data_IF_747846434001
#
_entry.id   IF_747846434001
#
_cell.length_a   1.000
_cell.length_b   1.000
_cell.length_c   1.000
_cell.angle_alpha   90.00
_cell.angle_beta   90.00
_cell.angle_gamma   90.00
#
_symmetry.space_group_name_H-M   'P 1'
#
loop_
_entity.id
_entity.type
_entity.pdbx_description
1 polymer ?
#
# COMPACT_ATOMS: atom_id res chain seq x y z
N UNK A 1 -26.16 17.09 12.27
CA UNK A 1 -24.84 16.30 11.93
C UNK A 1 -24.53 16.16 10.50
N UNK A 2 -23.66 16.21 10.43
CA UNK A 2 -23.00 15.80 9.24
C UNK A 2 -23.07 14.15 8.69
N UNK A 3 -22.49 13.82 7.59
CA UNK A 3 -22.66 12.32 6.81
C UNK A 3 -21.45 11.77 7.95
N UNK A 4 -20.25 11.97 8.36
CA UNK A 4 -19.38 11.40 8.79
C UNK A 4 -19.49 11.38 10.49
N UNK A 5 -20.55 12.42 11.35
CA UNK A 5 -21.29 12.17 12.17
C UNK A 5 -21.77 11.31 12.06
N UNK A 6 -22.67 11.08 11.68
CA UNK A 6 -23.61 9.93 11.87
C UNK A 6 -22.99 8.63 11.76
N UNK A 7 -22.12 8.17 10.42
CA UNK A 7 -20.81 7.02 10.46
C UNK A 7 -20.20 7.37 11.97
N UNK A 8 -19.66 8.03 12.81
CA UNK A 8 -19.30 7.76 13.92
C UNK A 8 -20.44 7.43 15.53
N UNK A 9 -21.52 7.57 15.30
CA UNK A 9 -22.82 7.39 15.53
C UNK A 9 -22.42 6.23 15.57
N UNK A 10 -23.09 4.98 14.26
CA UNK A 10 -23.52 3.98 13.56
C UNK A 10 -22.28 2.76 14.20
N UNK A 11 -21.06 3.72 13.87
CA UNK A 11 -19.74 2.97 14.25
C UNK A 11 -19.68 2.86 16.06
N UNK A 12 -20.23 3.56 16.90
CA UNK A 12 -20.57 3.78 18.34
C UNK A 12 -21.47 2.65 19.28
N UNK A 13 -22.51 3.09 17.95
CA UNK A 13 -23.72 2.08 18.47
C UNK A 13 -23.74 0.53 17.63
N UNK A 14 -22.47 0.04 17.12
CA UNK A 14 -22.73 -1.24 16.46
C UNK A 14 -23.65 -1.43 15.13
N UNK A 15 -23.61 -0.76 14.39
CA UNK A 15 -24.77 -0.84 13.62
C UNK A 15 -24.15 -0.59 12.42
N UNK A 16 -23.13 -0.26 12.49
CA UNK A 16 -22.08 -0.51 10.73
C UNK A 16 -21.01 -0.25 11.84
N UNK A 17 -20.39 -1.01 11.47
CA UNK A 17 -18.25 -0.94 11.87
C UNK A 17 -17.35 -0.43 10.42
N UNK A 18 -17.97 1.11 10.56
CA UNK A 18 -17.29 1.94 9.67
C UNK A 18 -15.72 1.82 9.77
N UNK A 19 -14.99 1.97 11.08
CA UNK A 19 -13.55 1.83 11.40
C UNK A 19 -13.52 0.24 11.48
N UNK A 20 -13.35 -0.85 10.24
CA UNK A 20 -13.38 -2.13 10.27
C UNK A 20 -12.05 -2.20 9.57
N UNK A 21 -12.13 -1.32 8.40
CA UNK A 21 -11.32 -0.84 7.34
C UNK A 21 -10.54 0.26 7.65
N UNK A 22 -9.34 0.59 7.53
CA UNK A 22 -8.48 1.79 7.55
C UNK A 22 -7.35 1.66 7.12
N UNK A 23 -6.10 3.08 7.05
CA UNK A 23 -4.85 3.09 7.20
C UNK A 23 -4.39 2.03 8.74
N UNK A 24 -4.49 0.94 8.72
CA UNK A 24 -4.08 0.35 9.79
C UNK A 24 -2.56 -0.60 9.45
N UNK A 25 -1.97 -0.16 8.16
CA UNK A 25 -0.38 -0.74 7.84
C UNK A 25 0.15 0.56 8.41
N UNK A 26 1.76 -0.19 9.02
CA UNK A 26 2.52 0.42 8.83
C UNK A 26 2.84 0.92 7.61
N UNK A 27 3.90 2.04 7.27
CA UNK A 27 4.52 2.20 6.21
C UNK A 27 6.21 2.12 6.22
N UNK A 28 6.53 1.28 7.49
CA UNK A 28 7.86 0.78 7.92
C UNK A 28 7.65 -0.33 9.35
N UNK A 29 7.75 -1.64 8.70
CA UNK A 29 7.42 -2.25 9.83
C UNK A 29 8.75 -2.90 10.27
N UNK A 30 10.20 -3.16 8.98
CA UNK A 30 11.24 -3.68 9.30
C UNK A 30 12.25 -2.68 10.25
N UNK A 31 12.71 -3.43 10.75
CA UNK A 31 13.77 -3.14 12.14
C UNK A 31 13.24 -2.35 12.76
N UNK A 32 12.07 -2.96 13.51
CA UNK A 32 11.87 -2.97 14.81
C UNK A 32 11.99 -3.73 15.61
N UNK A 33 11.82 -3.28 17.35
CA UNK A 33 11.85 -4.03 18.21
C UNK A 33 10.76 -5.48 18.80
N UNK A 34 9.53 -4.88 17.50
CA UNK A 34 8.55 -5.81 17.99
C UNK A 34 8.72 -6.70 17.25
N UNK A 35 10.05 -7.04 15.95
CA UNK A 35 9.93 -7.88 14.97
C UNK A 35 11.57 -8.47 15.36
N UNK A 36 12.17 -8.09 16.17
CA UNK A 36 13.31 -8.59 16.90
C UNK A 36 13.16 -9.64 17.06
N UNK A 37 13.93 -10.87 16.25
CA UNK A 37 14.58 -12.24 17.12
C UNK A 37 15.85 -12.83 17.09
N UNK A 38 16.93 -11.87 16.92
CA UNK A 38 18.08 -11.75 17.40
C UNK A 38 18.45 -12.09 18.73
N UNK A 39 19.66 -13.06 18.48
CA UNK A 39 20.04 -13.70 19.51
C UNK A 39 20.84 -12.27 20.91
N UNK A 40 21.30 -11.30 20.24
CA UNK A 40 21.91 -10.67 20.95
C UNK A 40 20.82 -9.04 21.19
N UNK A 41 19.86 -9.45 20.64
CA UNK A 41 18.67 -7.97 21.10
C UNK A 41 19.29 -6.34 19.89
N UNK A 42 20.00 -6.65 18.70
CA UNK A 42 20.04 -6.04 17.74
C UNK A 42 18.57 -5.75 17.00
N UNK A 43 17.98 -5.61 17.80
CA UNK A 43 16.72 -4.91 16.65
C UNK A 43 16.63 -4.61 15.67
N UNK A 44 17.72 -3.66 15.33
CA UNK A 44 17.44 -2.83 13.99
C UNK A 44 18.31 -3.28 12.98
N UNK A 45 19.34 -3.86 13.06
CA UNK A 45 19.94 -5.20 12.38
C UNK A 45 19.21 -6.49 11.66
N UNK A 46 18.51 -6.71 12.79
CA UNK A 46 17.90 -7.86 12.53
C UNK A 46 17.12 -8.97 11.36
N UNK A 47 16.45 -7.57 10.91
CA UNK A 47 15.34 -7.60 10.17
C UNK A 47 15.18 -6.25 9.03
N UNK A 48 16.21 -6.08 8.76
CA UNK A 48 16.79 -4.70 7.64
C UNK A 48 15.75 -4.53 6.80
N UNK A 49 15.63 -3.61 5.79
CA UNK A 49 14.91 -3.05 4.84
C UNK A 49 14.83 -3.93 3.73
N UNK A 50 16.39 -4.75 3.40
CA UNK A 50 16.57 -5.56 2.39
C UNK A 50 15.77 -7.06 2.53
N UNK A 51 15.53 -7.33 3.84
CA UNK A 51 14.98 -8.89 4.33
C UNK A 51 13.52 -9.01 4.34
N UNK A 52 12.60 -7.44 4.13
CA UNK A 52 11.08 -7.03 4.36
C UNK A 52 10.44 -7.34 3.06
N UNK A 53 10.82 -7.90 1.97
CA UNK A 53 10.70 -8.39 0.75
C UNK A 53 10.54 -9.60 0.69
N UNK A 54 11.36 -10.31 1.19
CA UNK A 54 11.71 -11.48 1.66
C UNK A 54 10.78 -12.82 2.36
N UNK A 55 10.91 -11.72 3.74
CA UNK A 55 10.01 -12.42 4.95
C UNK A 55 8.40 -11.94 5.23
N UNK A 56 7.98 -13.00 5.49
CA UNK A 56 6.93 -12.08 6.66
C UNK A 56 7.40 -11.95 7.74
N UNK A 57 6.25 -11.09 8.08
CA UNK A 57 5.91 -9.94 9.08
C UNK A 57 5.17 -10.54 10.19
N UNK A 58 5.88 -10.92 11.87
CA UNK A 58 5.18 -11.72 12.54
C UNK A 58 3.85 -10.81 13.14
N UNK A 59 3.84 -9.50 13.61
CA UNK A 59 3.15 -8.66 14.28
C UNK A 59 2.47 -7.52 14.22
N UNK A 60 2.59 -7.51 12.71
CA UNK A 60 2.22 -6.18 11.92
C UNK A 60 1.87 -7.19 10.49
N UNK A 61 2.04 -5.89 9.50
CA UNK A 61 2.90 -5.55 7.81
C UNK A 61 2.64 -3.99 7.85
N UNK A 62 3.46 -4.04 6.44
CA UNK A 62 3.92 -2.50 6.31
C UNK A 62 3.22 -2.66 4.67
N UNK A 63 2.73 -1.23 4.08
CA UNK A 63 2.98 -1.06 2.49
C UNK A 63 2.68 0.29 1.74
N UNK A 64 2.14 1.01 1.00
CA UNK A 64 2.57 2.16 0.61
C UNK A 64 1.50 2.30 0.52
N UNK A 65 0.77 3.42 1.28
CA UNK A 65 -0.48 3.64 1.05
C UNK A 65 -1.55 2.72 1.40
N UNK A 66 -1.16 2.06 2.71
CA UNK A 66 -1.90 0.86 2.89
C UNK A 66 -2.90 0.58 3.55
N UNK A 67 -4.03 -0.09 3.54
CA UNK A 67 -4.97 -0.34 4.46
C UNK A 67 -4.88 -2.08 4.27
N UNK A 68 -5.88 -2.08 5.81
CA UNK A 68 -6.45 -3.37 6.13
C UNK A 68 -7.66 -3.27 7.15
N UNK A 69 -8.45 -4.25 7.13
CA UNK A 69 -8.91 -4.26 8.53
C UNK A 69 -8.56 -4.23 9.92
N UNK A 70 -9.11 -4.03 10.86
CA UNK A 70 -8.42 -3.32 11.67
C UNK A 70 -7.97 -4.44 12.98
N UNK A 71 -7.83 -5.69 12.59
CA UNK A 71 -6.91 -6.88 13.56
C UNK A 71 -5.56 -7.44 12.10
N UNK A 72 -6.09 -6.37 10.63
CA UNK A 72 -4.93 -7.06 10.01
C UNK A 72 -4.81 -8.08 9.38
N UNK A 73 -6.08 -9.12 9.21
CA UNK A 73 -6.34 -9.90 8.71
C UNK A 73 -6.01 -10.08 7.22
N UNK A 74 -6.78 -9.19 6.18
CA UNK A 74 -6.39 -8.65 5.09
C UNK A 74 -5.90 -7.22 4.80
N UNK A 75 -4.89 -7.45 3.95
CA UNK A 75 -4.33 -6.37 3.84
C UNK A 75 -4.13 -5.90 2.25
N UNK A 76 -3.85 -4.47 1.92
CA UNK A 76 -3.83 -4.34 0.25
C UNK A 76 -3.25 -2.64 0.50
N UNK A 77 -1.87 -2.65 0.09
CA UNK A 77 -1.37 -1.54 -0.49
C UNK A 77 -0.46 -1.72 -1.95
N UNK A 78 -0.01 -0.50 -2.29
CA UNK A 78 0.88 -0.11 -3.63
C UNK A 78 2.16 -0.95 -4.09
N UNK A 79 2.33 -1.42 -4.84
CA UNK A 79 4.09 -1.73 -5.06
C UNK A 79 4.16 -1.22 -6.45
N UNK A 80 5.27 -0.79 -6.70
CA UNK A 80 5.45 0.00 -7.94
C UNK A 80 7.18 -0.42 -8.28
N UNK A 81 7.04 -0.31 -10.15
CA UNK A 81 8.39 -0.41 -10.37
C UNK A 81 8.71 0.45 -11.61
N UNK A 82 9.96 1.12 -11.54
CA UNK A 82 9.93 2.29 -12.80
C UNK A 82 10.72 1.99 -13.89
N UNK A 83 11.32 0.28 -13.54
CA UNK A 83 12.41 0.11 -14.72
C UNK A 83 13.75 0.35 -14.51
N UNK A 84 13.85 0.96 -13.29
CA UNK A 84 15.49 1.39 -12.86
C UNK A 84 15.68 1.44 -11.48
N UNK A 85 14.67 0.92 -10.81
CA UNK A 85 14.81 1.05 -9.44
C UNK A 85 15.53 -0.61 -9.46
N UNK A 86 16.39 -1.06 -8.38
CA UNK A 86 16.98 -2.50 -8.48
C UNK A 86 15.89 -3.50 -7.47
N UNK A 87 14.50 -2.36 -6.85
CA UNK A 87 13.71 -3.68 -6.61
C UNK A 87 12.49 -3.26 -6.92
N UNK A 88 11.33 -4.05 -6.52
CA UNK A 88 10.04 -3.97 -6.76
C UNK A 88 9.62 -2.80 -5.19
N UNK A 89 9.14 -1.49 -5.31
CA UNK A 89 9.06 -0.65 -4.46
C UNK A 89 7.52 -0.99 -3.87
N UNK A 90 7.38 -2.06 -2.49
CA UNK A 90 6.31 -2.10 -2.15
C UNK A 90 6.32 -1.46 -0.29
N UNK A 91 7.50 -0.84 0.11
CA UNK A 91 7.04 -0.03 1.01
C UNK A 91 8.22 0.71 1.31
N UNK A 92 8.08 1.70 2.38
CA UNK A 92 8.95 3.28 1.86
C UNK A 92 10.39 2.82 2.77
N UNK A 93 11.19 3.09 2.10
CA UNK A 93 12.70 3.12 2.33
C UNK A 93 13.11 3.94 3.62
N UNK A 94 13.84 3.89 4.01
CA UNK A 94 14.87 5.22 5.77
C UNK A 94 16.05 3.93 5.95
N UNK A 95 16.60 5.34 6.57
CA UNK A 95 17.88 4.80 7.66
C UNK A 95 17.52 4.11 9.20
N UNK A 96 17.80 3.12 9.58
CA UNK A 96 17.92 2.89 10.96
C UNK A 96 18.34 4.03 11.54
N UNK A 97 18.63 3.79 12.88
CA UNK A 97 18.88 4.75 14.29
C UNK A 97 20.32 4.84 14.31
N UNK A 98 20.82 3.66 14.21
CA UNK A 98 22.28 3.67 14.03
C UNK A 98 22.86 4.56 12.37
N UNK A 99 22.14 4.09 11.44
CA UNK A 99 22.67 4.60 10.24
C UNK A 99 22.43 6.27 9.97
N UNK A 100 21.50 6.69 11.04
CA UNK A 100 21.20 8.28 10.86
C UNK A 100 21.66 8.84 11.52
N UNK A 101 22.21 10.47 11.61
CA UNK A 101 23.04 11.29 12.78
C UNK A 101 21.87 11.80 13.57
N UNK A 102 20.81 11.57 13.15
CA UNK A 102 19.66 11.67 14.29
C UNK A 102 18.61 10.95 14.53
N UNK A 103 19.08 9.34 14.24
CA UNK A 103 18.22 7.90 14.56
C UNK A 103 17.62 7.99 12.85
N UNK A 104 16.66 7.45 13.97
CA UNK A 104 15.74 6.94 12.34
C UNK A 104 14.94 7.73 11.62
N UNK A 105 15.36 7.49 10.57
CA UNK A 105 14.73 8.91 9.39
C UNK A 105 13.95 8.37 8.17
N UNK A 106 13.21 8.50 7.68
CA UNK A 106 12.12 7.73 6.48
C UNK A 106 12.48 9.20 5.49
N UNK A 107 13.45 8.04 4.63
CA UNK A 107 13.79 9.19 3.06
C UNK A 107 13.01 8.83 1.68
N UNK A 108 12.07 9.04 1.91
CA UNK A 108 10.75 9.12 1.27
C UNK A 108 9.76 10.28 1.34
N UNK A 109 9.23 11.07 -0.08
CA UNK A 109 8.03 12.16 0.09
C UNK A 109 7.05 11.36 -0.34
N UNK A 110 6.18 11.71 0.98
CA UNK A 110 4.43 11.13 0.82
C UNK A 110 4.09 12.16 1.72
N UNK A 111 2.65 11.99 1.31
CA UNK A 111 1.52 13.52 1.87
C UNK A 111 0.19 12.23 2.10
N UNK A 112 -0.05 12.48 3.15
CA UNK A 112 -1.60 12.21 3.60
C UNK A 112 -2.10 13.72 3.40
N UNK A 113 -2.97 13.52 2.29
CA UNK A 113 -3.56 14.64 2.13
C UNK A 113 -5.39 15.06 2.42
N UNK A 114 -5.43 13.65 2.75
CA UNK A 114 -7.05 13.69 3.25
C UNK A 114 -8.00 12.17 4.01
N UNK A 115 -8.13 12.38 5.49
CA UNK A 115 -8.67 10.82 5.64
C UNK A 115 -9.98 11.69 6.84
N UNK A 116 -10.86 10.92 6.83
CA UNK A 116 -12.34 11.18 7.39
C UNK A 116 -12.13 10.44 8.48
N UNK A 117 -12.86 10.71 10.10
CA UNK A 117 -12.39 9.71 11.13
C UNK A 117 -13.17 8.32 11.19
N UNK A 118 -13.66 7.94 10.06
CA UNK A 118 -14.96 6.56 9.72
C UNK A 118 -14.08 5.99 8.51
N UNK A 119 -12.68 6.67 8.26
CA UNK A 119 -12.02 6.28 6.80
C UNK A 119 -13.16 5.85 5.37
N UNK A 120 -14.23 7.05 5.32
CA UNK A 120 -15.03 6.83 4.66
C UNK A 120 -14.52 7.48 3.25
N UNK A 121 -13.22 8.23 3.19
CA UNK A 121 -12.73 9.04 2.50
C UNK A 121 -11.11 9.21 2.87
N UNK A 122 -10.02 9.03 2.10
CA UNK A 122 -8.90 8.73 2.27
C UNK A 122 -8.38 9.13 0.82
N UNK A 123 -7.15 10.04 0.75
CA UNK A 123 -6.36 10.79 -0.16
C UNK A 123 -4.68 10.68 0.81
N UNK A 124 -4.29 10.05 -0.15
CA UNK A 124 -2.63 9.73 -0.44
C UNK A 124 -1.99 10.28 -1.38
N UNK A 125 -0.35 10.67 -1.26
CA UNK A 125 0.47 11.15 -2.34
C UNK A 125 1.39 10.63 -2.20
N UNK A 126 2.55 9.82 -3.44
CA UNK A 126 3.35 9.45 -2.95
C UNK A 126 4.31 9.76 -4.12
N UNK A 127 5.30 10.55 -4.09
CA UNK A 127 6.22 11.25 -5.02
C UNK A 127 7.29 10.23 -5.51
N UNK A 128 7.15 8.86 -6.50
CA UNK A 128 7.66 7.96 -6.97
C UNK A 128 8.82 8.60 -8.33
N UNK A 129 10.54 8.16 -7.91
CA UNK A 129 11.10 9.09 -9.18
C UNK A 129 11.31 7.75 -10.29
N UNK A 130 11.51 8.58 -11.14
CA UNK A 130 11.75 7.80 -12.55
C UNK A 130 13.07 7.45 -12.84
N UNK A 131 14.10 7.73 -11.76
CA UNK A 131 15.46 7.35 -11.62
C UNK A 131 15.52 5.86 -11.02
N UNK A 132 16.34 5.44 -11.12
CA UNK A 132 17.05 4.09 -9.33
C UNK A 132 17.03 4.81 -8.17
N UNK A 133 16.29 4.23 -7.05
CA UNK A 133 16.23 5.07 -6.16
C UNK A 133 17.77 4.66 -5.46
N UNK A 134 18.46 5.75 -4.71
CA UNK A 134 19.69 6.28 -4.03
C UNK A 134 19.93 5.56 -3.33
N UNK A 135 19.78 3.97 -2.65
CA UNK A 135 19.67 3.37 -1.54
C UNK A 135 21.41 3.58 -0.87
N UNK A 136 22.58 3.32 -1.60
CA UNK A 136 23.09 2.97 -0.93
C UNK A 136 24.14 4.48 -0.49
N UNK A 137 23.54 5.56 -1.51
CA UNK A 137 24.09 6.41 -1.03
C UNK A 137 23.55 7.32 0.30
N UNK A 138 22.51 7.43 0.04
CA UNK A 138 21.92 7.07 1.31
C UNK A 138 22.02 6.97 2.80
N UNK A 139 22.54 6.00 2.92
CA UNK A 139 22.77 5.12 4.22
C UNK A 139 24.44 5.54 4.12
N UNK A 140 24.88 6.00 3.38
CA UNK A 140 26.69 6.12 3.25
C UNK A 140 26.79 7.61 3.74
N UNK A 141 26.29 8.34 3.36
CA UNK A 141 26.11 9.77 3.56
C UNK A 141 25.53 10.17 4.67
N UNK A 142 24.86 9.45 5.33
CA UNK A 142 23.95 9.80 6.62
C UNK A 142 25.20 9.17 7.89
N UNK A 143 25.77 8.01 7.46
CA UNK A 143 26.37 7.42 8.51
C UNK A 143 27.99 8.23 8.88
N UNK A 144 28.27 9.10 7.77
CA UNK A 144 29.36 9.96 8.08
C UNK A 144 28.86 10.86 8.25
N UNK A 145 27.74 11.68 8.71
CA UNK A 145 27.46 12.72 9.65
C UNK A 145 27.49 12.71 10.83
N UNK A 146 27.67 13.88 11.48
CA UNK A 146 27.90 13.80 12.81
C UNK A 146 26.39 14.46 13.52
N UNK A 147 26.22 14.67 14.58
CA UNK A 147 24.96 15.15 15.25
C UNK A 147 24.57 16.98 15.09
N UNK A 148 25.88 17.40 14.35
CA UNK A 148 25.70 18.98 14.38
C UNK A 148 25.82 18.88 12.98
N UNK A 149 25.45 17.79 12.22
CA UNK A 149 25.12 17.79 10.49
C UNK A 149 24.12 18.03 10.17
N UNK A 150 22.85 18.54 9.37
CA UNK A 150 21.76 18.33 8.81
C UNK A 150 21.71 16.73 8.31
N UNK A 151 20.55 16.68 8.55
CA UNK A 151 19.98 15.10 7.85
C UNK A 151 21.01 15.17 6.00
N UNK A 152 21.05 14.13 5.55
CA UNK A 152 21.39 14.23 3.73
C UNK A 152 20.09 13.49 3.80
N UNK A 153 19.14 14.23 2.83
CA UNK A 153 17.90 13.86 2.22
C UNK A 153 17.74 13.47 1.20
N UNK A 154 17.07 12.64 0.93
CA UNK A 154 16.37 12.39 -0.73
C UNK A 154 16.28 13.08 -1.75
N UNK A 155 16.50 14.51 -1.64
CA UNK A 155 16.23 15.96 -2.38
C UNK A 155 17.46 16.25 -2.83
N UNK A 156 18.48 16.16 -1.81
CA UNK A 156 20.16 16.36 -1.89
C UNK A 156 20.62 16.18 -2.69
N UNK A 157 19.99 14.31 -3.11
CA UNK A 157 20.85 13.34 -4.34
C UNK A 157 19.89 13.67 -5.75
N UNK A 158 19.76 15.07 -6.14
CA UNK A 158 19.31 14.88 -7.02
C UNK A 158 18.07 14.15 -7.93
N UNK A 159 17.88 13.65 -7.55
CA UNK A 159 16.91 12.18 -8.04
C UNK A 159 15.66 13.10 -8.67
N UNK A 160 14.77 14.44 -8.06
CA UNK A 160 13.79 15.10 -8.40
C UNK A 160 14.12 16.10 -9.46
N UNK A 161 15.79 16.17 -9.89
CA UNK A 161 15.89 17.36 -10.94
C UNK A 161 15.21 17.34 -11.99
N UNK A 162 14.53 18.37 -12.68
CA UNK A 162 13.73 18.25 -14.01
C UNK A 162 12.47 17.97 -13.90
N UNK A 163 11.95 17.59 -12.72
CA UNK A 163 10.69 17.27 -11.77
C UNK A 163 10.74 15.37 -12.74
N UNK A 164 11.72 15.02 -12.52
CA UNK A 164 11.61 13.72 -12.84
C UNK A 164 11.26 12.32 -11.83
N UNK A 165 10.16 12.53 -11.42
CA UNK A 165 8.69 11.75 -10.77
C UNK A 165 7.57 11.56 -11.43
N UNK A 166 6.99 10.30 -10.93
CA UNK A 166 5.63 10.51 -10.80
C UNK A 166 4.86 11.10 -9.41
N UNK A 167 3.70 11.62 -9.65
CA UNK A 167 2.61 11.90 -8.70
C UNK A 167 1.90 10.57 -8.66
N UNK A 168 2.08 9.95 -7.72
CA UNK A 168 0.91 8.70 -7.66
C UNK A 168 0.58 8.80 -6.53
N UNK A 169 -1.26 9.29 -6.96
CA UNK A 169 -1.96 9.96 -6.03
C UNK A 169 -3.12 8.03 -5.84
N UNK A 170 -3.38 7.66 -4.27
CA UNK A 170 -4.03 6.78 -4.14
C UNK A 170 -5.03 7.78 -3.05
N UNK A 171 -6.86 7.02 -3.28
CA UNK A 171 -8.02 7.30 -3.11
C UNK A 171 -8.70 6.28 -2.54
N UNK A 172 -9.33 6.13 -1.59
CA UNK A 172 -10.38 5.19 -1.00
C UNK A 172 -11.47 6.12 -0.56
N UNK A 173 -12.48 5.14 -1.35
CA UNK A 173 -14.29 5.77 -0.67
C UNK A 173 -15.24 4.58 -0.54
N UNK A 174 -15.32 4.86 0.76
CA UNK A 174 -16.32 3.82 1.38
C UNK A 174 -18.00 4.01 0.73
N UNK A 175 -18.71 2.70 -0.22
CA UNK A 175 -20.05 2.96 -0.28
C UNK A 175 -20.75 2.35 1.19
N UNK A 176 -20.34 1.68 2.01
CA UNK A 176 -20.72 0.75 3.08
C UNK A 176 -19.57 0.54 3.74
N UNK A 177 -19.53 0.38 5.18
CA UNK A 177 -18.94 -0.35 5.76
C UNK A 177 -17.84 -1.42 5.84
N UNK A 178 -18.67 -2.22 4.66
CA UNK A 178 -17.99 -3.51 4.03
C UNK A 178 -17.74 -3.02 2.10
N UNK A 179 -17.56 -2.09 1.75
CA UNK A 179 -17.55 -2.08 0.41
C UNK A 179 -16.63 -0.62 0.18
N UNK A 180 -15.71 -0.59 -1.04
CA UNK A 180 -14.69 0.33 -0.76
C UNK A 180 -13.58 0.55 -2.09
N UNK A 181 -14.21 1.63 -2.70
CA UNK A 181 -13.80 1.81 -3.79
C UNK A 181 -12.68 2.13 -4.17
N UNK A 182 -11.26 2.03 -4.93
CA UNK A 182 -9.93 2.33 -4.70
C UNK A 182 -9.82 2.94 -6.08
N UNK A 183 -9.41 4.21 -5.89
CA UNK A 183 -8.41 4.92 -7.37
C UNK A 183 -7.19 5.36 -6.98
N UNK A 184 -6.45 4.84 -8.40
CA UNK A 184 -4.91 5.36 -8.19
C UNK A 184 -4.90 5.84 -9.25
N UNK A 185 -4.16 6.78 -9.33
CA UNK A 185 -3.48 7.86 -10.43
C UNK A 185 -1.79 8.05 -10.24
N UNK A 186 -1.50 7.93 -12.15
CA UNK A 186 -0.18 8.16 -12.06
C UNK A 186 -0.04 9.26 -13.03
N UNK A 187 0.91 10.43 -12.70
CA UNK A 187 0.70 11.63 -13.49
C UNK A 187 2.28 11.18 -13.37
N UNK A 188 2.92 11.40 -14.65
CA UNK A 188 4.40 11.71 -15.15
C UNK A 188 4.71 13.44 -15.06
N UNK A 189 5.24 13.84 -14.02
CA UNK A 189 6.16 15.08 -14.43
C UNK A 189 7.11 15.23 -14.73
N UNK A 190 7.93 14.41 -14.89
CA UNK A 190 9.15 14.24 -16.15
C UNK A 190 9.20 14.46 -17.43
N UNK A 191 9.86 15.01 -18.28
CA UNK A 191 9.86 15.21 -19.44
C UNK A 191 10.04 14.41 -20.75
N UNK A 192 10.21 13.44 -20.28
CA UNK A 192 10.09 12.38 -21.09
C UNK A 192 9.20 11.64 -21.05
N UNK A 193 8.41 10.13 -22.32
CA UNK A 193 7.78 9.69 -21.61
C UNK A 193 8.46 8.11 -20.86
N UNK A 194 7.63 7.75 -19.63
CA UNK A 194 8.44 6.67 -18.80
C UNK A 194 7.88 5.83 -18.44
N UNK A 195 7.77 4.23 -18.57
CA UNK A 195 7.24 2.96 -18.19
C UNK A 195 7.27 3.08 -16.29
N UNK A 196 6.02 2.76 -16.29
CA UNK A 196 5.42 2.38 -14.25
C UNK A 196 4.56 1.60 -14.70
N UNK A 197 5.14 0.70 -13.95
CA UNK A 197 4.44 -0.65 -13.08
C UNK A 197 3.82 -0.48 -11.90
N UNK A 198 2.38 -0.13 -12.19
CA UNK A 198 1.92 -0.43 -10.45
C UNK A 198 1.19 -1.72 -10.74
N UNK A 199 1.33 -2.13 -9.34
CA UNK A 199 0.75 -3.53 -8.86
C UNK A 199 0.11 -3.74 -6.78
N UNK A 200 -1.22 -2.96 -7.17
CA UNK A 200 -1.91 -2.92 -6.10
C UNK A 200 -2.42 -4.44 -5.54
N UNK A 201 -2.20 -4.76 -4.67
CA UNK A 201 -1.20 -6.05 -3.82
C UNK A 201 -2.35 -6.37 -2.88
N UNK A 202 -2.88 -7.16 -2.81
CA UNK A 202 -3.99 -8.00 -1.49
C UNK A 202 -3.23 -9.03 -0.60
N UNK A 203 -3.09 -9.34 0.18
CA UNK A 203 -2.88 -10.50 0.81
C UNK A 203 -3.32 -10.37 2.29
N UNK A 204 -3.06 -11.75 2.83
CA UNK A 204 -3.36 -11.73 3.99
C UNK A 204 -2.18 -12.33 4.85
N UNK A 205 -2.06 -11.59 6.26
CA UNK A 205 -0.96 -11.42 7.30
C UNK A 205 -0.57 -12.67 7.92
N UNK A 206 0.75 -13.30 7.31
CA UNK A 206 0.75 -14.55 7.77
C UNK A 206 0.71 -15.23 9.03
N UNK A 207 -0.52 -15.63 9.39
CA UNK A 207 -0.81 -15.90 10.84
C UNK A 207 -0.48 -17.65 11.15
N UNK A 208 -0.72 -18.60 9.94
CA UNK A 208 -0.54 -20.13 9.95
C UNK A 208 0.48 -20.86 9.87
N UNK A 209 1.92 -19.73 9.59
CA UNK A 209 3.09 -20.61 9.84
C UNK A 209 3.73 -20.36 11.23
N UNK A 210 2.79 -19.71 12.43
CA UNK A 210 3.26 -19.69 13.40
C UNK A 210 2.46 -20.04 14.41
N UNK A 211 1.24 -20.66 14.43
CA UNK A 211 0.24 -21.04 15.26
C UNK A 211 -0.30 -22.37 14.34
N UNK A 212 -0.14 -23.50 15.59
CA UNK A 212 -0.48 -24.96 14.97
C UNK A 212 -2.15 -24.75 15.18
N UNK A 213 -2.55 -25.40 14.01
CA UNK A 213 -3.83 -25.54 13.70
C UNK A 213 -4.97 -24.45 13.31
N UNK A 214 -4.39 -23.37 13.01
CA UNK A 214 -4.50 -21.81 12.02
C UNK A 214 -5.10 -22.38 11.00
N UNK A 215 -5.96 -22.09 10.31
CA UNK A 215 -6.68 -22.71 9.27
C UNK A 215 -6.23 -21.44 8.23
N UNK A 216 -5.29 -21.94 7.18
CA UNK A 216 -4.40 -21.53 5.95
C UNK A 216 -5.66 -20.69 4.89
N UNK A 217 -5.71 -18.93 5.07
CA UNK A 217 -6.54 -18.11 3.86
C UNK A 217 -6.52 -18.58 2.76
N UNK A 218 -7.10 -17.92 1.85
CA UNK A 218 -7.07 -18.39 0.38
C UNK A 218 -7.48 -17.23 -0.60
N UNK A 219 -6.57 -16.88 -1.51
CA UNK A 219 -7.18 -15.94 -2.54
C UNK A 219 -7.41 -16.56 -3.84
N UNK A 220 -7.74 -16.71 -4.93
CA UNK A 220 -8.28 -17.08 -6.15
C UNK A 220 -8.93 -15.89 -7.38
N UNK A 221 -8.57 -16.05 -8.59
CA UNK A 221 -9.23 -15.61 -9.30
C UNK A 221 -10.62 -16.69 -9.93
N UNK A 222 -11.35 -15.92 -9.91
CA UNK A 222 -12.86 -15.71 -10.82
C UNK A 222 -12.71 -15.80 -12.04
N UNK A 223 -13.22 -17.52 -12.59
CA UNK A 223 -13.34 -17.15 -14.22
C UNK A 223 -14.82 -17.05 -14.73
N UNK A 224 -15.75 -17.51 -14.09
CA UNK A 224 -16.80 -17.59 -14.39
C UNK A 224 -17.72 -16.44 -14.23
N UNK A 225 -18.93 -15.78 -14.64
CA UNK A 225 -19.67 -15.03 -14.66
C UNK A 225 -19.08 -13.49 -14.44
N UNK A 226 -17.39 -13.78 -15.10
CA UNK A 226 -16.52 -12.26 -14.88
C UNK A 226 -16.66 -11.02 -15.96
N UNK A 227 -17.48 -10.30 -15.75
CA UNK A 227 -17.35 -8.90 -16.85
C UNK A 227 -15.81 -8.80 -17.52
N UNK A 228 -16.12 -8.80 -18.91
CA UNK A 228 -15.06 -8.54 -19.56
C UNK A 228 -13.75 -7.63 -19.62
N UNK A 229 -14.01 -6.88 -18.57
CA UNK A 229 -13.61 -5.81 -18.77
C UNK A 229 -12.89 -5.87 -17.02
N UNK A 230 -13.10 -6.93 -16.33
CA UNK A 230 -12.89 -6.79 -15.04
C UNK A 230 -12.51 -8.16 -14.50
N UNK A 231 -11.47 -7.97 -13.89
CA UNK A 231 -10.89 -9.53 -13.64
C UNK A 231 -11.46 -9.42 -11.94
N UNK A 232 -11.89 -10.78 -11.22
CA UNK A 232 -11.89 -10.61 -9.73
C UNK A 232 -11.57 -11.81 -9.37
N UNK A 233 -10.96 -11.55 -7.78
CA UNK A 233 -10.28 -11.96 -7.07
C UNK A 233 -11.31 -12.83 -5.51
N UNK A 234 -11.49 -13.86 -5.63
CA UNK A 234 -12.53 -14.00 -3.96
C UNK A 234 -11.12 -14.32 -3.04
N UNK A 235 -11.48 -13.89 -2.00
CA UNK A 235 -10.54 -13.89 -0.53
C UNK A 235 -11.55 -14.31 0.55
N UNK A 236 -11.02 -15.45 1.10
CA UNK A 236 -11.47 -16.83 1.77
C UNK A 236 -10.53 -16.39 3.01
N UNK A 237 -11.44 -15.94 3.98
CA UNK A 237 -10.28 -15.96 5.80
C UNK A 237 -11.44 -16.39 6.80
N UNK A 238 -10.94 -17.32 7.21
CA UNK A 238 -11.87 -18.40 8.29
C UNK A 238 -13.03 -17.29 9.40
N UNK A 239 -12.30 -16.19 9.89
CA UNK A 239 -12.71 -15.62 10.52
C UNK A 239 -13.43 -14.25 9.91
N UNK A 240 -12.81 -13.64 8.81
CA UNK A 240 -13.08 -11.98 8.17
C UNK A 240 -14.39 -12.31 7.06
N UNK A 241 -14.59 -13.78 7.03
CA UNK A 241 -15.30 -14.46 5.65
C UNK A 241 -14.97 -13.61 4.57
N UNK A 242 -16.01 -14.36 3.43
CA UNK A 242 -15.55 -14.15 2.36
C UNK A 242 -14.95 -12.28 1.81
N UNK A 243 -14.77 -11.94 1.01
CA UNK A 243 -14.10 -10.94 0.09
C UNK A 243 -13.68 -11.42 -1.22
N UNK A 244 -14.35 -9.84 -2.08
CA UNK A 244 -13.57 -9.71 -3.51
C UNK A 244 -12.94 -8.62 -3.79
N UNK A 245 -12.31 -8.65 -4.35
CA UNK A 245 -11.37 -8.03 -5.33
C UNK A 245 -11.71 -7.51 -6.79
N UNK A 246 -12.70 -6.14 -6.97
CA UNK A 246 -12.56 -6.40 -8.34
C UNK A 246 -11.60 -5.49 -9.22
N UNK A 247 -10.96 -5.83 -9.73
CA UNK A 247 -9.46 -4.92 -11.17
C UNK A 247 -10.52 -4.94 -12.11
N UNK A 248 -10.25 -3.72 -12.84
CA UNK A 248 -10.69 -2.75 -13.95
C UNK A 248 -9.54 -2.93 -14.76
N UNK A 249 -9.74 -3.91 -15.53
CA UNK A 249 -8.47 -4.02 -16.88
C UNK A 249 -6.99 -4.10 -16.54
N UNK A 250 -6.95 -4.97 -15.65
CA UNK A 250 -5.19 -5.25 -15.35
C UNK A 250 -5.05 -6.00 -16.64
N UNK A 251 -3.57 -5.63 -16.72
CA UNK A 251 -2.76 -6.70 -18.20
C UNK A 251 -2.70 -8.00 -17.42
N UNK A 252 -2.18 -8.51 -16.16
CA UNK A 252 -2.09 -10.15 -15.68
C UNK A 252 -2.45 -9.95 -14.23
N UNK A 253 -2.96 -11.04 -13.23
CA UNK A 253 -3.15 -11.52 -11.79
C UNK A 253 -2.16 -12.12 -11.66
N UNK A 254 -1.33 -11.67 -11.00
CA UNK A 254 0.27 -12.62 -10.50
C UNK A 254 0.04 -13.03 -8.77
N UNK A 255 0.05 -14.13 -8.61
CA UNK A 255 -0.49 -15.33 -7.68
C UNK A 255 1.22 -16.02 -6.81
N UNK A 256 0.95 -15.56 -5.33
CA UNK A 256 2.19 -16.04 -4.79
C UNK A 256 1.39 -16.62 -2.92
N UNK A 257 2.54 -17.09 -2.38
CA UNK A 257 2.01 -16.55 -0.69
C UNK A 257 2.90 -15.80 0.08
N UNK A 258 2.40 -14.97 0.98
CA UNK A 258 3.12 -14.45 2.01
C UNK A 258 3.43 -14.82 2.95
N UNK A 259 4.53 -15.93 2.47
CA UNK A 259 5.94 -17.05 3.35
C UNK A 259 7.57 -16.45 3.13
N UNK A 260 8.20 -16.50 4.04
CA UNK A 260 9.12 -16.47 4.05
C UNK A 260 10.03 -16.92 3.31
N UNK A 261 10.56 -16.20 2.49
CA UNK A 261 12.06 -17.34 1.42
C UNK A 261 12.67 -17.44 2.70
N UNK A 262 12.71 -19.08 2.85
CA UNK A 262 13.68 -19.45 3.88
C UNK A 262 14.91 -19.36 3.32
N UNK A 263 15.05 -20.08 1.75
CA UNK A 263 15.90 -20.60 0.85
C UNK A 263 16.56 -19.08 0.58
N UNK A 264 16.05 -18.28 0.13
CA UNK A 264 17.36 -17.00 0.36
C UNK A 264 17.85 -16.02 1.87
N UNK A 265 16.86 -16.51 2.92
CA UNK A 265 17.42 -15.58 3.59
C UNK A 265 18.01 -16.65 4.84
N UNK A 266 17.80 -17.68 4.69
CA UNK A 266 18.34 -18.71 6.03
C UNK A 266 19.07 -20.21 5.22
N UNK A 267 18.97 -20.16 4.09
CA UNK A 267 19.62 -21.27 3.31
C UNK A 267 18.90 -22.78 3.76
N UNK A 268 17.56 -22.73 3.90
CA UNK A 268 16.71 -23.95 4.36
C UNK A 268 15.80 -23.31 3.33
N UNK A 269 15.05 -25.16 2.94
CA UNK A 269 14.18 -25.42 1.83
C UNK A 269 13.03 -24.41 1.90
N UNK A 270 12.51 -23.79 0.87
CA UNK A 270 11.07 -23.57 1.04
C UNK A 270 10.05 -24.40 1.21
N UNK A 271 8.55 -24.40 1.93
CA UNK A 271 7.49 -24.93 1.95
C UNK A 271 6.87 -25.57 0.89
N UNK A 272 7.13 -24.12 -0.23
CA UNK A 272 6.21 -23.81 -1.57
C UNK A 272 7.12 -23.26 -2.59
N UNK A 273 7.26 -23.57 -4.29
CA UNK A 273 7.96 -22.57 -4.80
C UNK A 273 7.61 -21.45 -4.79
N UNK A 274 6.53 -20.97 -4.36
CA UNK A 274 5.97 -19.60 -4.48
C UNK A 274 5.85 -19.18 -3.25
N UNK A 275 6.92 -17.65 -2.92
CA UNK A 275 7.04 -17.18 -1.39
C UNK A 275 6.69 -15.88 -1.54
N UNK A 276 6.99 -15.27 -0.69
CA UNK A 276 6.79 -13.33 -0.56
C UNK A 276 7.05 -12.67 -1.88
N UNK A 277 8.63 -12.66 -2.03
CA UNK A 277 9.46 -12.02 -3.06
C UNK A 277 9.16 -12.42 -4.61
N UNK A 278 8.38 -13.16 -4.59
CA UNK A 278 7.81 -14.04 -5.94
C UNK A 278 7.75 -12.49 -6.98
N UNK A 279 6.52 -11.96 -6.53
CA UNK A 279 6.59 -10.53 -7.59
C UNK A 279 7.66 -9.72 -7.81
N UNK A 280 8.76 -9.62 -6.95
CA UNK A 280 10.15 -8.93 -7.13
C UNK A 280 10.48 -9.92 -8.41
N UNK A 281 10.56 -10.92 -8.05
CA UNK A 281 11.64 -12.13 -8.91
C UNK A 281 10.82 -12.01 -10.21
N UNK A 282 9.22 -12.24 -10.48
CA UNK A 282 8.74 -11.81 -12.02
C UNK A 282 8.70 -10.56 -12.59
N UNK A 283 8.69 -9.93 -11.55
CA UNK A 283 8.52 -7.71 -12.49
C UNK A 283 9.98 -7.93 -13.07
N UNK A 284 11.01 -7.50 -11.62
CA UNK A 284 12.06 -7.38 -11.75
C UNK A 284 13.38 -8.07 -12.22
N UNK A 285 13.22 -9.17 -11.71
CA UNK A 285 13.61 -10.44 -12.30
C UNK A 285 13.81 -11.20 -13.89
N UNK A 286 12.24 -11.04 -14.54
CA UNK A 286 12.07 -11.46 -15.12
C UNK A 286 11.40 -13.12 -14.87
N UNK A 287 11.79 -13.47 -14.25
CA UNK A 287 11.68 -14.83 -13.57
C UNK A 287 9.80 -15.48 -13.41
N UNK A 288 9.37 -15.70 -14.75
CA UNK A 288 7.54 -16.36 -14.91
C UNK A 288 7.74 -17.46 -13.89
N UNK A 289 7.91 -18.10 -13.65
CA UNK A 289 8.44 -19.40 -13.02
C UNK A 289 7.63 -18.53 -11.19
N UNK A 290 7.77 -17.60 -11.09
CA UNK A 290 8.45 -17.19 -9.67
C UNK A 290 7.16 -17.14 -8.94
N UNK A 291 5.95 -17.21 -9.67
CA UNK A 291 4.40 -16.68 -9.45
C UNK A 291 3.62 -17.63 -9.79
N UNK A 292 2.00 -18.21 -8.95
CA UNK A 292 1.43 -19.51 -8.71
C UNK A 292 0.44 -19.32 -10.73
N UNK A 293 0.94 -20.35 -11.49
CA UNK A 293 0.09 -20.16 -12.83
C UNK A 293 -1.47 -20.50 -12.38
N UNK A 294 -1.35 -21.53 -11.16
CA UNK A 294 -3.11 -21.94 -10.64
C UNK A 294 -3.98 -20.70 -10.54
N UNK A 295 -3.78 -19.45 -10.49
CA UNK A 295 -4.54 -18.32 -10.00
C UNK A 295 -4.73 -18.12 -8.24
N UNK A 296 -3.98 -18.78 -7.63
CA UNK A 296 -4.12 -19.38 -6.11
C UNK A 296 -3.33 -18.68 -4.99
N UNK A 297 -3.14 -18.78 -4.10
CA UNK A 297 -2.43 -17.90 -3.17
C UNK A 297 -2.89 -17.53 -1.87
N UNK A 298 -1.73 -16.45 -1.32
CA UNK A 298 -2.04 -15.69 0.39
C UNK A 298 -1.68 -14.46 -0.27
N UNK A 299 -1.52 -13.85 -1.43
CA UNK A 299 -0.86 -12.81 -1.89
C UNK A 299 -1.04 -12.69 -3.19
N UNK A 300 -1.85 -11.52 -3.77
CA UNK A 300 -2.26 -11.64 -4.69
C UNK A 300 -1.54 -9.79 -5.42
N UNK A 301 -1.21 -10.04 -6.47
CA UNK A 301 -0.98 -8.51 -6.94
C UNK A 301 -1.65 -8.66 -8.54
N UNK A 302 -2.42 -7.63 -9.11
CA UNK A 302 -3.35 -6.99 -10.04
C UNK A 302 -2.16 -6.30 -10.89
N UNK A 303 -1.69 -6.88 -12.01
CA UNK A 303 -0.25 -6.13 -12.33
C UNK A 303 -0.51 -4.96 -13.79
N UNK A 304 -0.42 -3.88 -13.75
CA UNK A 304 -0.27 -2.81 -14.89
C UNK A 304 0.63 -2.24 -15.18
N UNK A 305 0.72 -2.20 -16.97
CA UNK A 305 2.09 -2.06 -17.34
C UNK A 305 2.04 -0.53 -18.04
N UNK A 306 2.35 0.40 -17.33
CA UNK A 306 1.65 1.93 -17.74
C UNK A 306 3.29 2.78 -18.35
N UNK A 307 2.82 2.94 -20.11
CA UNK A 307 3.55 4.47 -20.75
C UNK A 307 3.08 5.57 -20.23
N UNK A 308 3.63 6.24 -19.74
CA UNK A 308 2.77 7.45 -19.09
C UNK A 308 3.84 8.87 -19.84
N UNK A 309 3.09 9.67 -20.82
CA UNK A 309 4.20 10.64 -21.87
C UNK A 309 4.01 11.96 -20.82
N UNK A 310 4.77 12.63 -21.20
CA UNK A 310 5.08 14.04 -20.08
C UNK A 310 3.66 14.94 -19.42
N UNK A 311 3.53 15.33 -18.64
CA UNK A 311 2.34 15.27 -17.97
C UNK A 311 1.05 14.36 -18.02
N UNK A 312 0.96 13.47 -18.29
CA UNK A 312 0.06 12.31 -18.49
C UNK A 312 -0.38 11.69 -17.68
N UNK A 313 -2.06 11.45 -16.75
CA UNK A 313 -2.36 10.83 -16.33
C UNK A 313 -3.39 9.91 -16.34
N UNK A 314 -2.51 8.63 -15.92
CA UNK A 314 -2.62 7.74 -16.20
C UNK A 314 -3.89 6.91 -14.81
N UNK A 315 -4.96 6.11 -14.59
CA UNK A 315 -5.75 6.09 -13.87
C UNK A 315 -6.45 4.33 -13.24
N UNK A 316 -5.88 3.68 -12.39
CA UNK A 316 -6.49 2.60 -12.25
C UNK A 316 -7.51 2.40 -11.42
N UNK A 317 -8.62 1.25 -11.73
CA UNK A 317 -9.61 1.33 -10.71
C UNK A 317 -9.72 0.02 -9.99
N UNK A 318 -9.89 -0.30 -8.69
CA UNK A 318 -10.57 -1.38 -8.05
C UNK A 318 -11.38 -1.32 -6.83
N UNK A 319 -12.18 -2.23 -6.81
CA UNK A 319 -13.30 -2.27 -5.50
C UNK A 319 -12.75 -3.25 -4.78
N UNK A 320 -12.91 -3.26 -3.60
CA UNK A 320 -12.88 -4.39 -2.47
C UNK A 320 -14.46 -4.66 -1.85
N UNK A 321 -15.26 -5.47 -1.93
CA UNK A 321 -16.53 -5.99 -1.41
C UNK A 321 -16.75 -7.30 -0.58
N UNK A 322 -17.75 -6.98 0.05
CA UNK A 322 -18.38 -8.38 0.96
C UNK A 322 -19.24 -8.90 -0.71
N UNK A 323 -19.38 -8.50 -1.64
CA UNK A 323 -20.44 -9.78 -2.56
C UNK A 323 -19.86 -10.29 -3.45
N UNK A 324 -19.74 -10.79 -4.39
CA UNK A 324 -19.39 -11.28 -5.53
C UNK A 324 -20.11 -11.02 -6.67
N UNK A 325 -20.94 -10.45 -6.48
CA UNK A 325 -22.39 -10.19 -7.65
C UNK A 325 -22.43 -8.62 -8.27
N UNK A 326 -21.14 -8.22 -7.89
CA UNK A 326 -21.38 -6.59 -8.38
C UNK A 326 -21.50 -6.65 -9.64
N UNK A 327 -22.52 -5.96 -10.34
CA UNK A 327 -23.11 -5.40 -11.64
C UNK A 327 -22.69 -4.03 -11.68
N UNK A 328 -21.75 -3.57 -12.92
CA UNK A 328 -20.80 -3.10 -13.06
C UNK A 328 -19.76 -2.14 -11.98
N UNK A 329 -19.00 -3.11 -11.47
CA UNK A 329 -18.39 -2.70 -10.59
C UNK A 329 -17.77 -1.06 -10.16
N UNK A 330 -17.14 -0.52 -12.32
CA UNK A 330 -16.96 0.53 -12.19
C UNK A 330 -17.70 1.67 -13.11
N UNK A 331 -18.77 1.42 -13.18
CA UNK A 331 -19.64 1.92 -13.44
C UNK A 331 -20.26 3.58 -12.99
N UNK A 332 -20.88 4.26 -13.12
CA UNK A 332 -22.01 5.69 -13.50
C UNK A 332 -21.17 5.68 -11.84
N UNK A 333 -21.96 4.74 -11.24
CA UNK A 333 -22.17 5.17 -9.28
C UNK A 333 -20.58 5.13 -9.19
N UNK A 334 -19.08 4.63 -9.70
CA UNK A 334 -17.88 4.49 -9.13
C UNK A 334 -17.56 5.78 -8.49
N UNK A 335 -17.48 6.76 -9.46
CA UNK A 335 -17.29 8.86 -9.40
C UNK A 335 -18.61 8.45 -8.75
N UNK A 336 -19.42 8.85 -8.62
CA UNK A 336 -20.71 9.42 -7.51
C UNK A 336 -20.12 8.86 -5.94
N UNK A 337 -19.69 8.07 -5.69
CA UNK A 337 -19.35 7.20 -4.54
C UNK A 337 -18.01 8.50 -4.01
N UNK A 338 -17.27 8.68 -5.32
CA UNK A 338 -16.13 9.43 -4.95
C UNK A 338 -16.33 10.67 -4.83
N UNK A 339 -17.13 11.34 -5.44
CA UNK A 339 -17.58 12.59 -5.06
C UNK A 339 -18.53 12.88 -3.68
N UNK A 340 -19.56 11.88 -3.81
CA UNK A 340 -19.80 12.29 -2.42
C UNK A 340 -19.43 12.09 -1.61
N UNK A 341 -18.23 10.98 -1.19
CA UNK A 341 -17.67 10.89 0.22
C UNK A 341 -16.51 12.48 0.09
N UNK A 342 -16.08 12.91 -1.02
CA UNK A 342 -15.47 14.17 -0.59
C UNK A 342 -16.31 15.14 -0.65
N UNK A 343 -17.18 15.50 -0.99
CA UNK A 343 -18.00 16.50 -0.40
C UNK A 343 -18.44 16.50 1.21
N UNK A 344 -18.96 15.21 1.42
CA UNK A 344 -19.03 14.30 2.57
C UNK A 344 -17.50 14.81 4.01
N UNK A 345 -16.78 14.90 3.28
CA UNK A 345 -15.28 15.06 4.35
C UNK A 345 -15.09 16.85 3.97
N UNK A 346 -15.42 17.59 3.35
CA UNK A 346 -15.44 19.13 3.17
C UNK A 346 -16.40 19.50 3.78
N UNK A 347 -18.22 18.70 4.20
CA UNK A 347 -18.88 19.37 5.08
C UNK A 347 -18.36 19.09 6.44
N UNK A 348 -18.07 17.89 6.78
CA UNK A 348 -17.14 18.03 8.45
C UNK A 348 -16.21 18.51 8.65
N UNK A 349 -14.79 18.91 7.52
CA UNK A 349 -14.00 19.75 8.15
C UNK A 349 -14.57 20.75 8.22
N UNK A 350 -15.45 21.68 7.18
CA UNK A 350 -15.73 22.35 7.30
C UNK A 350 -16.62 23.10 8.73
N UNK A 351 -16.83 22.10 9.06
CA UNK A 351 -18.06 22.38 10.35
C UNK A 351 -16.64 22.40 11.56
N UNK A 352 -16.09 21.54 11.27
CA UNK A 352 -14.71 21.76 12.63
C UNK A 352 -13.74 23.08 12.92
N UNK A 353 -13.97 23.95 11.74
CA UNK A 353 -13.59 25.06 11.72
C UNK A 353 -14.49 26.15 12.00
N UNK A 354 -13.96 26.79 13.68
CA UNK A 354 -15.11 27.61 13.68
C UNK A 354 -14.70 28.71 13.66
N UNK A 355 -13.95 29.41 13.01
CA UNK A 355 -14.08 30.83 12.03
C UNK A 355 -13.44 30.68 10.63
N UNK A 356 -13.34 32.01 9.98
CA UNK A 356 -12.96 31.94 8.66
C UNK A 356 -11.60 32.09 8.63
N UNK A 357 -11.03 30.64 8.31
CA UNK A 357 -9.24 30.51 8.26
C UNK A 357 -9.24 30.69 6.64
N UNK A 358 -8.46 31.73 6.22
CA UNK A 358 -7.72 31.21 4.67
C UNK A 358 -7.87 29.56 4.15
N UNK A 359 -7.98 29.74 2.49
CA UNK A 359 -8.44 28.29 2.15
C UNK A 359 -6.54 27.40 2.90
N UNK A 360 -5.71 28.38 2.66
CA UNK A 360 -4.07 27.42 2.64
C UNK A 360 -4.05 26.99 4.17
N UNK A 361 -4.80 27.60 5.24
CA UNK A 361 -4.52 27.32 6.49
C UNK A 361 -5.66 25.71 6.57
N UNK A 362 -7.19 26.00 6.44
CA UNK A 362 -8.09 24.98 6.29
C UNK A 362 -7.11 23.46 5.59
N UNK A 363 -6.08 24.01 4.64
CA UNK A 363 -5.91 22.52 3.78
C UNK A 363 -4.49 21.81 4.71
N UNK A 364 -3.93 23.12 5.79
CA UNK A 364 -2.80 22.64 6.29
C UNK A 364 -3.49 21.46 7.40
N UNK A 365 -4.66 22.43 8.34
CA UNK A 365 -5.56 21.57 9.39
C UNK A 365 -5.84 20.57 8.99
N UNK A 366 -6.30 20.27 7.67
CA UNK A 366 -7.28 18.86 7.29
C UNK A 366 -6.16 17.74 7.25
N UNK A 367 -4.80 18.19 5.95
CA UNK A 367 -3.48 17.47 5.63
C UNK A 367 -3.45 16.62 7.52
N UNK A 368 -3.02 17.91 8.26
CA UNK A 368 -2.70 17.24 9.86
C UNK A 368 -3.52 16.55 10.62
N UNK A 369 -5.09 16.45 10.17
CA UNK A 369 -5.47 15.63 11.05
C UNK A 369 -5.85 14.32 10.00
N UNK A 370 -5.28 14.05 8.31
CA UNK A 370 -5.16 12.93 7.60
C UNK A 370 -4.08 12.34 8.15
N UNK A 371 -3.05 12.84 9.00
CA UNK A 371 -1.93 12.12 9.30
C UNK A 371 -1.94 11.61 11.04
N UNK A 372 -3.27 11.78 11.59
CA UNK A 372 -3.53 11.39 12.79
C UNK A 372 -3.98 10.09 12.90
#
# INVERSE_FOLDING_TARGET
>A
MTAEERRLQEDRDRTAYWRRWGPYLSERQWGTVREDYSADGDAWSAFPHDQARSRAYRWGEDGIAGISDNHQRLCFALALWNEADPILKERLFGVTGPQGNHGEDVKEYYFYLDNTPSHAYMKYLYKYPQRAFPYDQLVQENQQRGYHDREFELVDTGIFEDSRYFDVGVEYAKHTDEDMLIRISATNRGPEAKPLHLLPTLWFRNTWSWEEGSEKPSLHQQTDGTPADTAVVAAHHPTLGDRWLYCHQPDTLLFTENETNAERLFGSPNPSAYVKDGFHDYVVGGDRSAVNPEGTGTKLAAHYTLTLEPGETRTVWLRLADRADLNAPFGDSFEAIFQQRQQEADEFYQRLTPQALPEDRRRVQRQAYAGM
#
